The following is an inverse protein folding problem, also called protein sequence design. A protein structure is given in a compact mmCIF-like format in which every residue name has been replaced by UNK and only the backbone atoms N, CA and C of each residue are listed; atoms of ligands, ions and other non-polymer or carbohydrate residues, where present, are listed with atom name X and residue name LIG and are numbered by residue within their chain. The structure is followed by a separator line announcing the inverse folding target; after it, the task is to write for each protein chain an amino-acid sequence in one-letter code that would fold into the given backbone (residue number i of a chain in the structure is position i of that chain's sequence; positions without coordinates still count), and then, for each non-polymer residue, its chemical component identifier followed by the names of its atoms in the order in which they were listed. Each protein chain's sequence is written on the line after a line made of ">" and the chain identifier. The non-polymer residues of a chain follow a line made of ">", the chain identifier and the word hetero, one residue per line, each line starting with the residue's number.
data_IF_249528696176
#
_entry.id   IF_249528696176
#
_cell.length_a   1.000
_cell.length_b   1.000
_cell.length_c   1.000
_cell.angle_alpha   90.00
_cell.angle_beta   90.00
_cell.angle_gamma   90.00
#
_symmetry.space_group_name_H-M   'P 1'
#
loop_
_entity.id
_entity.type
_entity.pdbx_description
1 polymer ?
#
# COMPACT_ATOMS: atom_id res chain seq x y z
N UNK A 1 25.68 -11.53 -12.82
CA UNK A 1 24.55 -11.10 -11.64
C UNK A 1 23.29 -10.94 -12.26
N UNK A 2 23.33 -9.35 -13.10
CA UNK A 2 21.95 -9.06 -13.77
C UNK A 2 21.00 -10.32 -14.14
N UNK A 3 21.74 -11.13 -14.62
CA UNK A 3 20.78 -12.24 -15.75
C UNK A 3 20.14 -13.05 -14.22
N UNK A 4 21.01 -13.03 -12.71
CA UNK A 4 20.60 -14.05 -11.72
C UNK A 4 19.31 -13.27 -11.05
N UNK A 5 19.53 -11.59 -11.09
CA UNK A 5 18.63 -10.81 -10.08
C UNK A 5 17.42 -10.94 -10.98
N UNK A 6 17.66 -10.47 -12.54
CA UNK A 6 16.20 -10.50 -13.29
C UNK A 6 15.95 -11.57 -13.88
N UNK A 7 16.02 -12.80 -13.74
CA UNK A 7 15.34 -14.09 -13.28
C UNK A 7 15.18 -15.07 -12.30
N UNK A 8 15.92 -15.88 -12.20
CA UNK A 8 15.54 -16.40 -10.67
C UNK A 8 15.17 -15.99 -9.37
N UNK A 9 15.77 -14.92 -9.33
CA UNK A 9 15.88 -14.13 -7.78
C UNK A 9 14.27 -13.36 -8.25
N UNK A 10 14.08 -12.85 -8.79
CA UNK A 10 13.20 -12.12 -9.26
C UNK A 10 11.41 -12.89 -8.95
N UNK A 11 11.77 -14.45 -9.93
CA UNK A 11 10.46 -14.71 -9.29
C UNK A 11 10.40 -15.59 -8.24
N UNK A 12 11.72 -15.84 -7.88
CA UNK A 12 11.55 -16.13 -6.11
C UNK A 12 10.74 -14.61 -5.21
N UNK A 13 11.41 -14.07 -5.30
CA UNK A 13 10.79 -12.26 -4.97
C UNK A 13 9.08 -12.83 -4.78
N UNK A 14 8.71 -12.65 -6.20
CA UNK A 14 7.49 -12.92 -6.40
C UNK A 14 6.54 -13.90 -6.51
N UNK A 15 6.92 -14.80 -5.57
CA UNK A 15 6.64 -16.14 -5.22
C UNK A 15 6.46 -15.94 -3.61
N UNK A 16 7.27 -15.50 -3.16
CA UNK A 16 7.61 -15.15 -1.73
C UNK A 16 6.26 -13.95 -1.25
N UNK A 17 6.28 -12.97 -1.97
CA UNK A 17 5.36 -11.51 -1.83
C UNK A 17 3.88 -12.58 -2.00
N UNK A 18 3.96 -13.29 -3.61
CA UNK A 18 2.19 -13.61 -3.32
C UNK A 18 1.91 -14.58 -2.18
N UNK A 19 2.66 -15.63 -2.27
CA UNK A 19 1.99 -16.54 -0.77
C UNK A 19 2.18 -16.21 0.58
N UNK A 20 2.91 -15.12 0.87
CA UNK A 20 3.07 -14.18 2.31
C UNK A 20 1.57 -13.46 2.21
N UNK A 21 1.41 -13.17 1.15
CA UNK A 21 0.53 -12.19 1.29
C UNK A 21 -1.02 -12.52 1.10
N UNK A 22 -0.69 -13.80 0.93
CA UNK A 22 -2.41 -14.82 1.05
C UNK A 22 -2.30 -15.65 2.02
N UNK A 23 -1.07 -16.00 2.72
CA UNK A 23 -0.51 -16.27 4.29
C UNK A 23 -1.75 -14.93 5.52
N UNK A 24 -0.75 -13.68 5.25
CA UNK A 24 -1.53 -12.74 5.64
C UNK A 24 -3.30 -12.61 5.73
N UNK A 25 -3.08 -12.62 4.66
CA UNK A 25 -5.16 -12.49 4.46
C UNK A 25 -5.86 -14.19 5.25
N UNK A 26 -5.27 -14.99 5.08
CA UNK A 26 -5.55 -16.21 5.61
C UNK A 26 -6.15 -16.14 7.30
N UNK A 27 -4.40 -15.62 7.75
CA UNK A 27 -4.67 -15.55 9.03
C UNK A 27 -4.71 -13.89 9.65
N UNK A 28 -5.31 -13.25 9.27
CA UNK A 28 -6.14 -12.41 9.28
C UNK A 28 -7.34 -12.41 9.98
N UNK A 29 -8.30 -13.38 8.82
CA UNK A 29 -9.61 -13.56 8.58
C UNK A 29 -9.94 -15.13 9.83
N UNK A 30 -8.73 -15.65 10.00
CA UNK A 30 -8.78 -16.48 11.28
C UNK A 30 -8.57 -16.51 12.42
N UNK A 31 -7.81 -15.04 12.40
CA UNK A 31 -7.39 -14.53 14.08
C UNK A 31 -8.56 -13.63 14.07
N UNK A 32 -9.48 -13.43 13.80
CA UNK A 32 -10.69 -12.80 14.24
C UNK A 32 -11.59 -12.70 15.43
N UNK A 33 -11.23 -14.27 15.26
CA UNK A 33 -12.06 -15.01 16.41
C UNK A 33 -11.34 -15.53 17.46
N UNK A 34 -11.50 -14.29 18.54
CA UNK A 34 -11.43 -14.90 19.69
C UNK A 34 -12.03 -14.35 20.94
N UNK A 35 -12.10 -12.92 21.12
CA UNK A 35 -12.55 -12.52 21.92
C UNK A 35 -13.03 -11.04 21.88
N UNK A 36 -13.53 -10.08 20.89
CA UNK A 36 -14.38 -8.90 20.47
C UNK A 36 -15.89 -9.17 20.00
N UNK A 37 -16.74 -8.85 20.84
CA UNK A 37 -17.91 -8.25 21.04
C UNK A 37 -18.27 -9.14 20.09
N UNK A 38 -19.13 -9.94 19.90
CA UNK A 38 -19.88 -11.24 18.92
C UNK A 38 -20.79 -10.39 18.13
N UNK A 39 -20.44 -10.20 16.78
CA UNK A 39 -20.79 -9.27 15.86
C UNK A 39 -21.97 -10.56 14.99
N UNK A 40 -22.81 -10.33 14.91
CA UNK A 40 -23.58 -11.48 14.24
C UNK A 40 -23.62 -11.14 12.93
N UNK A 41 -22.07 -11.66 12.37
CA UNK A 41 -21.58 -11.21 10.65
C UNK A 41 -22.92 -12.09 10.01
N UNK A 42 -23.08 -13.62 10.25
CA UNK A 42 -23.75 -14.53 9.46
C UNK A 42 -25.45 -13.59 9.14
N UNK A 43 -26.47 -13.24 10.27
CA UNK A 43 -27.47 -12.91 10.28
C UNK A 43 -28.03 -11.73 9.32
N UNK A 44 -26.40 -11.09 9.59
CA UNK A 44 -26.69 -9.49 9.08
C UNK A 44 -26.16 -9.34 7.88
N UNK A 45 -25.59 -9.90 7.52
CA UNK A 45 -24.71 -10.47 6.09
C UNK A 45 -24.65 -8.98 5.39
N UNK A 46 -25.80 -8.53 4.70
CA UNK A 46 -26.37 -7.37 3.74
C UNK A 46 -25.79 -6.06 4.59
N UNK A 47 -26.11 -6.24 5.94
CA UNK A 47 -25.53 -4.74 6.36
C UNK A 47 -24.02 -4.77 6.39
N UNK A 48 -24.01 -5.55 6.94
CA UNK A 48 -22.41 -5.84 7.18
C UNK A 48 -21.49 -5.26 6.16
N UNK A 49 -21.41 -6.15 4.82
CA UNK A 49 -21.22 -6.04 3.55
C UNK A 49 -21.45 -4.63 2.99
N UNK A 50 -23.06 -3.82 3.53
CA UNK A 50 -22.99 -2.45 2.69
C UNK A 50 -21.98 -1.13 3.64
N UNK A 51 -21.85 -1.82 4.78
CA UNK A 51 -21.05 -1.11 5.78
C UNK A 51 -19.33 -1.55 5.07
N UNK A 52 -18.65 -2.55 5.08
CA UNK A 52 -17.72 -2.77 4.57
C UNK A 52 -17.45 -2.12 3.15
N UNK A 53 -18.06 -2.04 2.19
CA UNK A 53 -17.98 -1.65 1.25
C UNK A 53 -18.10 0.01 0.87
N UNK A 54 -18.89 1.05 1.90
CA UNK A 54 -19.08 2.13 2.42
C UNK A 54 -17.63 2.57 3.04
N UNK A 55 -17.45 1.65 4.02
CA UNK A 55 -16.14 2.57 4.82
C UNK A 55 -14.85 2.62 3.66
N UNK A 56 -14.71 1.36 3.20
CA UNK A 56 -13.52 0.84 2.16
C UNK A 56 -13.36 2.49 1.21
N UNK A 57 -14.51 2.80 0.52
CA UNK A 57 -15.20 3.57 -0.58
C UNK A 57 -14.29 4.65 -0.20
N UNK A 58 -15.16 5.15 1.20
CA UNK A 58 -14.68 6.38 2.03
C UNK A 58 -13.20 6.98 2.20
N UNK A 59 -12.57 5.62 2.32
CA UNK A 59 -11.25 5.84 3.08
C UNK A 59 -10.40 5.80 1.53
N UNK A 60 -10.74 5.59 0.50
CA UNK A 60 -10.45 5.32 -0.59
C UNK A 60 -9.73 7.03 -1.62
N UNK A 61 -11.44 7.85 -0.80
CA UNK A 61 -11.49 8.69 -1.46
C UNK A 61 -10.63 9.75 -0.43
N UNK A 62 -9.72 10.63 -1.07
CA UNK A 62 -9.36 12.49 -0.64
C UNK A 62 -10.04 12.77 0.11
N UNK A 63 -10.32 13.63 1.10
CA UNK A 63 -11.49 13.55 2.37
C UNK A 63 -12.42 13.08 2.38
N UNK A 64 -12.83 12.15 1.74
CA UNK A 64 -13.86 10.88 2.27
C UNK A 64 -14.06 11.40 3.46
N UNK A 65 -13.52 11.12 4.59
CA UNK A 65 -13.55 10.96 5.59
C UNK A 65 -13.06 12.39 6.77
N UNK A 66 -13.70 12.29 8.06
CA UNK A 66 -13.75 13.24 9.14
C UNK A 66 -12.16 13.49 9.14
N UNK A 67 -11.49 12.03 9.17
CA UNK A 67 -9.85 12.31 9.60
C UNK A 67 -9.60 12.47 8.41
N UNK A 68 -9.69 12.28 7.34
CA UNK A 68 -8.88 12.96 6.23
C UNK A 68 -8.89 14.95 5.77
N UNK A 69 -10.44 14.93 6.25
CA UNK A 69 -10.58 16.55 6.49
C UNK A 69 -9.76 17.46 7.61
N UNK A 70 -9.79 16.67 8.40
CA UNK A 70 -9.15 17.28 9.73
C UNK A 70 -7.19 17.45 9.32
N UNK A 71 -6.91 16.50 9.09
CA UNK A 71 -5.20 17.17 8.65
C UNK A 71 -5.04 16.89 7.03
N UNK A 72 -5.42 18.04 6.36
CA UNK A 72 -5.58 18.15 4.97
C UNK A 72 -4.43 17.67 3.87
N UNK A 73 -3.42 18.75 4.63
CA UNK A 73 -1.82 18.73 3.69
C UNK A 73 -1.62 17.45 4.10
N UNK A 74 -1.54 16.39 5.38
CA UNK A 74 -1.04 15.18 5.31
C UNK A 74 -1.75 14.42 4.53
N UNK A 75 -3.14 14.41 4.20
CA UNK A 75 -4.06 13.46 3.44
C UNK A 75 -3.09 13.80 2.05
N UNK A 76 -3.48 14.74 1.53
CA UNK A 76 -2.25 15.10 0.05
C UNK A 76 -1.52 14.49 0.40
N UNK A 77 -0.59 14.32 0.77
CA UNK A 77 1.01 13.98 0.89
C UNK A 77 0.97 12.18 0.86
N UNK A 78 0.10 12.00 1.73
CA UNK A 78 -0.44 10.47 2.08
C UNK A 78 -1.00 9.81 0.28
N UNK A 79 -1.63 10.27 -0.16
CA UNK A 79 -2.17 10.05 -0.95
C UNK A 79 -1.49 10.11 -2.56
N UNK A 80 -0.74 11.46 -3.21
CA UNK A 80 0.07 11.66 -3.57
C UNK A 80 1.15 10.21 -3.20
N UNK A 81 1.81 10.06 -2.24
CA UNK A 81 2.74 9.06 -2.07
C UNK A 81 2.03 7.75 -2.33
N UNK A 82 1.31 7.29 -1.84
CA UNK A 82 0.75 6.00 -2.60
C UNK A 82 -0.22 5.95 -4.13
N UNK A 83 -0.60 7.16 -4.49
CA UNK A 83 -0.64 7.01 -6.09
C UNK A 83 0.42 7.00 -6.88
N UNK A 84 1.27 7.61 -6.70
CA UNK A 84 3.05 7.57 -7.24
C UNK A 84 3.44 5.97 -6.90
N UNK A 85 3.58 5.63 -5.64
CA UNK A 85 4.05 4.26 -5.11
C UNK A 85 3.14 2.85 -5.99
N UNK A 86 1.80 3.02 -6.04
CA UNK A 86 1.26 1.77 -6.78
C UNK A 86 0.86 2.48 -8.51
N UNK A 87 0.78 3.34 -8.65
CA UNK A 87 0.57 3.71 -10.18
C UNK A 87 2.25 3.45 -11.11
N UNK A 88 3.09 4.09 -10.94
CA UNK A 88 4.00 4.54 -11.26
C UNK A 88 4.79 2.80 -11.80
N UNK A 89 5.15 1.81 -11.00
CA UNK A 89 5.60 0.88 -11.55
C UNK A 89 4.67 -0.26 -11.83
N UNK A 90 3.38 0.17 -12.16
CA UNK A 90 2.50 -0.62 -12.76
C UNK A 90 2.13 -0.17 -14.11
N UNK A 91 2.35 1.07 -14.48
CA UNK A 91 2.12 1.94 -15.78
C UNK A 91 3.57 2.34 -16.56
N UNK A 92 4.46 2.00 -15.54
CA UNK A 92 5.68 2.74 -16.54
C UNK A 92 5.91 2.02 -17.60
N UNK A 93 6.72 2.21 -18.70
CA UNK A 93 6.85 1.87 -20.16
C UNK A 93 7.77 0.51 -19.81
N UNK A 94 9.10 0.89 -19.34
CA UNK A 94 10.00 -0.39 -18.82
C UNK A 94 9.81 -1.44 -17.92
N UNK A 95 8.50 -1.25 -17.06
CA UNK A 95 8.17 -2.53 -16.17
C UNK A 95 7.06 -2.90 -17.29
N UNK A 96 6.68 -2.41 -18.14
CA UNK A 96 5.54 -2.71 -19.38
C UNK A 96 5.90 -3.72 -20.13
N UNK A 97 7.11 -3.43 -20.58
CA UNK A 97 8.06 -4.11 -21.51
C UNK A 97 8.60 -5.25 -20.88
N UNK A 98 8.89 -5.49 -19.65
CA UNK A 98 9.27 -6.97 -18.78
C UNK A 98 8.14 -7.22 -18.45
N UNK A 99 7.48 -7.20 -18.10
CA UNK A 99 5.84 -7.59 -17.97
C UNK A 99 5.57 -8.66 -19.56
N UNK A 100 5.42 -7.75 -20.46
CA UNK A 100 5.32 -8.28 -22.05
C UNK A 100 6.02 -9.55 -22.11
N UNK A 101 7.52 -9.12 -22.32
CA UNK A 101 8.36 -10.43 -22.25
C UNK A 101 8.23 -11.45 -21.16
N UNK A 102 7.58 -11.27 -20.14
CA UNK A 102 7.37 -12.22 -19.15
C UNK A 102 6.20 -12.88 -19.90
N UNK A 103 5.15 -12.70 -19.65
CA UNK A 103 3.58 -13.19 -20.10
C UNK A 103 3.24 -12.44 -21.23
N UNK A 104 3.86 -12.44 -21.88
CA UNK A 104 2.71 -11.89 -23.42
C UNK A 104 2.24 -11.23 -23.59
N UNK A 105 1.76 -10.54 -22.71
CA UNK A 105 0.77 -9.03 -22.36
C UNK A 105 1.36 -7.80 -21.57
N UNK A 106 1.14 -6.67 -22.32
CA UNK A 106 1.44 -5.34 -21.81
C UNK A 106 0.09 -5.09 -21.00
N UNK A 107 0.13 -3.84 -19.88
CA UNK A 107 -0.51 -2.53 -19.54
C UNK A 107 -0.94 -1.64 -20.26
N UNK A 108 -1.40 -0.50 -20.21
CA UNK A 108 -1.18 1.11 -20.57
C UNK A 108 -0.51 1.22 -20.02
N UNK A 109 0.44 2.39 -20.80
CA UNK A 109 1.50 3.01 -20.05
C UNK A 109 1.09 4.84 -20.26
N UNK A 110 1.57 5.28 -19.11
CA UNK A 110 2.06 6.68 -19.02
C UNK A 110 3.15 7.04 -19.51
N UNK A 111 3.05 8.77 -19.97
CA UNK A 111 4.79 8.98 -20.54
C UNK A 111 5.77 9.20 -19.91
N UNK A 112 7.00 8.66 -20.04
CA UNK A 112 8.13 8.73 -19.07
C UNK A 112 8.29 10.05 -18.43
N UNK A 113 7.94 11.40 -18.55
CA UNK A 113 7.93 12.63 -17.95
C UNK A 113 6.88 12.57 -16.63
N UNK A 114 5.41 12.15 -17.07
CA UNK A 114 4.73 11.39 -16.06
C UNK A 114 5.43 10.97 -15.10
N UNK A 115 6.11 9.27 -15.20
CA UNK A 115 6.39 8.76 -14.74
C UNK A 115 7.65 9.54 -13.60
N UNK A 116 8.27 10.54 -14.21
CA UNK A 116 9.82 11.06 -13.29
C UNK A 116 8.75 12.22 -12.52
N UNK A 117 8.02 12.81 -12.84
CA UNK A 117 7.01 13.57 -11.55
C UNK A 117 6.95 12.95 -10.83
N UNK A 118 6.26 11.57 -11.12
CA UNK A 118 5.30 10.86 -10.21
C UNK A 118 6.62 10.26 -9.10
N UNK A 119 7.78 10.33 -9.46
CA UNK A 119 8.59 9.28 -8.77
C UNK A 119 9.05 10.30 -7.90
N UNK A 120 9.63 11.98 -8.15
CA UNK A 120 9.93 13.21 -8.05
C UNK A 120 8.69 13.13 -6.65
N UNK A 121 7.81 12.96 -6.94
CA UNK A 121 7.00 13.57 -5.78
C UNK A 121 6.95 12.52 -4.81
N UNK A 122 6.86 10.83 -5.16
CA UNK A 122 7.04 10.20 -4.07
C UNK A 122 8.50 10.54 -3.38
N UNK A 123 9.45 10.76 -3.65
CA UNK A 123 10.34 10.67 -2.88
C UNK A 123 10.39 12.39 -1.82
N UNK A 124 9.83 13.13 -2.50
CA UNK A 124 9.30 14.77 -1.71
C UNK A 124 8.05 14.26 -0.16
N UNK A 125 7.10 13.36 -0.77
CA UNK A 125 6.22 13.11 0.22
C UNK A 125 7.09 11.91 0.99
N UNK A 126 8.10 10.91 0.86
CA UNK A 126 8.68 10.50 1.79
C UNK A 126 9.87 11.24 2.60
N UNK A 127 10.14 12.54 1.93
CA UNK A 127 11.31 13.38 3.44
C UNK A 127 9.77 13.99 4.21
N UNK A 128 8.99 14.59 3.20
CA UNK A 128 7.61 15.63 4.16
C UNK A 128 7.29 14.20 5.41
N UNK A 129 6.99 12.83 5.20
CA UNK A 129 6.87 11.98 5.76
C UNK A 129 7.74 11.62 6.99
N UNK A 130 9.25 11.73 6.87
CA UNK A 130 10.24 11.74 7.90
C UNK A 130 10.14 12.85 8.42
N UNK A 131 9.91 13.86 7.85
CA UNK A 131 10.10 15.32 8.73
C UNK A 131 9.08 15.12 9.65
N UNK A 132 7.70 14.64 9.06
CA UNK A 132 6.54 14.59 10.67
C UNK A 132 7.10 14.26 11.18
N UNK A 133 7.52 12.86 11.21
CA UNK A 133 7.83 12.08 12.18
C UNK A 133 8.98 12.66 13.54
N UNK A 134 9.49 13.31 12.77
CA UNK A 134 11.13 13.93 13.29
C UNK A 134 9.82 14.96 14.22
N UNK A 135 9.15 16.25 13.41
CA UNK A 135 9.19 16.89 14.44
C UNK A 135 7.76 17.49 15.29
N UNK A 136 6.99 16.15 14.71
CA UNK A 136 5.63 16.06 15.86
C UNK A 136 5.87 15.12 17.05
N UNK A 137 5.87 15.76 17.94
CA UNK A 137 5.98 14.98 19.29
C UNK A 137 4.87 13.40 19.17
N UNK A 138 3.48 14.20 18.82
CA UNK A 138 2.31 13.06 19.01
C UNK A 138 2.58 12.02 17.80
N UNK A 139 3.50 11.94 16.65
CA UNK A 139 4.08 10.93 16.25
C UNK A 139 5.63 10.25 16.34
N UNK A 140 6.39 11.14 16.85
CA UNK A 140 7.55 10.94 17.43
C UNK A 140 7.48 9.87 18.91
N UNK A 141 6.44 10.16 19.26
CA UNK A 141 6.42 9.13 20.42
C UNK A 141 5.82 7.74 20.34
N UNK A 142 5.43 7.27 18.98
CA UNK A 142 4.94 5.98 18.19
C UNK A 142 5.89 5.72 17.32
N UNK A 143 7.07 6.57 16.98
CA UNK A 143 7.64 6.39 16.18
C UNK A 143 9.27 5.54 16.49
N UNK A 144 9.49 4.09 15.47
CA UNK A 144 10.12 3.22 16.01
C UNK A 144 11.41 3.21 14.72
N UNK A 145 12.61 2.83 14.81
CA UNK A 145 13.68 2.76 14.31
C UNK A 145 13.29 2.14 12.55
N UNK A 146 12.46 0.80 13.37
CA UNK A 146 12.19 -0.16 12.31
C UNK A 146 10.76 0.88 11.14
N UNK A 147 10.21 2.04 11.47
CA UNK A 147 9.17 2.52 10.83
C UNK A 147 10.10 3.47 9.52
N UNK A 148 11.04 3.78 10.17
CA UNK A 148 12.48 4.23 9.02
C UNK A 148 12.94 3.27 8.20
N UNK A 149 13.06 2.40 8.43
CA UNK A 149 13.90 1.32 8.01
C UNK A 149 12.82 0.69 6.48
N UNK A 150 11.63 0.74 7.14
CA UNK A 150 10.32 0.14 6.34
C UNK A 150 10.19 1.54 5.43
N UNK A 151 10.28 2.52 5.15
CA UNK A 151 9.61 3.55 4.47
C UNK A 151 11.42 3.69 3.70
N UNK A 152 12.17 3.41 4.18
CA UNK A 152 13.37 3.41 3.19
C UNK A 152 13.58 2.18 2.21
N UNK A 153 13.12 1.13 2.84
CA UNK A 153 12.80 0.11 1.69
C UNK A 153 11.54 0.25 0.57
N UNK A 154 10.28 0.77 0.97
CA UNK A 154 9.77 1.27 0.02
C UNK A 154 10.25 2.51 -1.13
N UNK A 155 10.71 3.28 -0.63
CA UNK A 155 11.44 4.27 -1.53
C UNK A 155 12.44 4.38 -1.96
N UNK A 156 13.74 3.58 -1.74
CA UNK A 156 14.91 2.75 -2.52
C UNK A 156 14.86 2.62 -3.95
N UNK A 157 13.96 1.62 -4.40
CA UNK A 157 13.77 1.37 -5.96
C UNK A 157 13.01 2.85 -6.54
N UNK A 158 12.32 3.45 -5.88
CA UNK A 158 11.95 5.08 -7.30
C UNK A 158 13.18 5.60 -6.59
N UNK A 159 14.30 6.19 -5.93
CA UNK A 159 15.68 6.53 -5.80
C UNK A 159 16.40 5.65 -6.96
N UNK A 160 16.44 4.33 -6.72
CA UNK A 160 17.79 3.62 -7.85
C UNK A 160 16.92 3.74 -9.02
N UNK A 161 15.82 3.51 -9.27
CA UNK A 161 15.17 3.45 -10.87
C UNK A 161 14.92 5.27 -11.46
N UNK A 162 14.93 5.80 -10.67
CA UNK A 162 15.13 7.87 -11.22
C UNK A 162 16.61 7.65 -11.70
N UNK A 163 17.34 7.06 -10.70
CA UNK A 163 19.31 7.47 -10.86
C UNK A 163 19.39 6.55 -12.61
N UNK A 164 18.73 5.27 -12.21
CA UNK A 164 19.26 4.45 -13.91
C UNK A 164 18.67 5.48 -14.82
N UNK A 165 17.56 5.85 -14.87
CA UNK A 165 16.90 6.41 -16.01
C UNK A 165 17.41 7.57 -16.68
N UNK A 166 17.75 8.58 -15.12
CA UNK A 166 18.60 9.26 -15.75
C UNK A 166 20.37 9.41 -15.90
N UNK A 167 20.50 8.04 -15.67
CA UNK A 167 22.26 8.09 -16.27
C UNK A 167 23.17 8.32 -15.36
N UNK A 168 22.80 8.36 -13.59
CA UNK A 168 23.33 8.97 -13.43
C UNK A 168 23.89 8.30 -12.20
N UNK A 169 25.76 8.09 -12.45
CA UNK A 169 26.67 6.99 -12.29
C UNK A 169 26.22 5.94 -13.44
N UNK A 170 26.72 4.40 -12.52
CA UNK A 170 27.32 3.29 -13.53
C UNK A 170 25.81 2.60 -14.17
N UNK A 171 25.46 2.91 -15.31
CA UNK A 171 24.03 2.49 -15.54
C UNK A 171 23.31 0.93 -15.18
N UNK A 172 24.52 0.25 -15.48
CA UNK A 172 24.68 -1.40 -14.84
C UNK A 172 24.34 -1.45 -13.29
N UNK A 173 24.62 -0.79 -12.84
CA UNK A 173 25.19 -1.04 -11.22
C UNK A 173 23.91 -0.04 -10.37
N UNK A 174 23.21 0.81 -11.21
CA UNK A 174 21.89 1.43 -10.94
C UNK A 174 20.82 0.47 -11.18
N UNK A 175 21.00 -0.04 -12.18
CA UNK A 175 19.86 -0.91 -12.91
C UNK A 175 19.78 -2.30 -11.74
N UNK A 176 20.75 -2.59 -11.53
CA UNK A 176 21.07 -4.35 -10.44
C UNK A 176 20.60 -3.74 -9.37
N UNK A 177 20.47 -2.18 -8.81
CA UNK A 177 20.31 -1.87 -7.66
C UNK A 177 19.12 -1.69 -7.23
N UNK A 178 17.88 -1.22 -8.54
CA UNK A 178 16.53 -0.87 -8.77
C UNK A 178 16.29 -1.82 -8.21
N UNK A 179 16.02 -3.35 -9.53
CA UNK A 179 15.97 -4.37 -8.71
C UNK A 179 16.19 -5.12 -8.03
N UNK A 180 17.15 -5.22 -7.33
CA UNK A 180 17.49 -5.57 -6.06
C UNK A 180 16.45 -5.00 -5.05
N UNK A 181 16.74 -3.78 -4.76
CA UNK A 181 15.69 -2.70 -3.89
C UNK A 181 14.37 -3.07 -4.65
N UNK A 182 13.56 -3.15 -5.46
CA UNK A 182 12.59 -3.97 -6.04
C UNK A 182 11.91 -5.29 -5.35
N UNK A 183 13.00 -6.32 -5.76
CA UNK A 183 12.90 -7.52 -5.21
C UNK A 183 12.77 -7.42 -3.24
N UNK A 184 13.78 -6.66 -2.65
CA UNK A 184 13.73 -6.44 -1.57
C UNK A 184 12.31 -6.20 -0.79
N UNK A 185 11.85 -5.21 -1.62
CA UNK A 185 10.54 -4.48 -1.07
C UNK A 185 9.38 -5.76 -1.40
N UNK A 186 9.39 -6.21 -2.22
CA UNK A 186 8.18 -7.59 -2.52
C UNK A 186 8.58 -8.43 -1.39
N UNK A 187 9.61 -8.98 -1.40
CA UNK A 187 9.82 -9.80 0.30
C UNK A 187 9.97 -9.15 1.48
N UNK A 188 10.37 -7.93 1.17
CA UNK A 188 9.42 -7.44 2.98
C UNK A 188 7.99 -7.22 2.75
N UNK A 189 7.08 -7.03 1.64
CA UNK A 189 5.70 -7.01 2.27
C UNK A 189 4.91 -7.75 3.14
N UNK A 190 5.48 -8.62 2.72
CA UNK A 190 4.58 -9.51 3.50
C UNK A 190 4.66 -10.20 4.94
N UNK A 191 6.45 -9.36 5.21
CA UNK A 191 6.82 -9.54 6.85
C UNK A 191 6.53 -8.72 7.66
N UNK A 192 6.29 -7.22 6.90
CA UNK A 192 6.95 -5.77 7.40
C UNK A 192 5.22 -4.70 7.93
N UNK A 193 5.38 -4.10 7.90
CA UNK A 193 4.34 -2.49 8.13
C UNK A 193 3.87 -3.12 6.82
N UNK A 194 4.61 -2.78 5.94
CA UNK A 194 4.28 -2.71 4.14
C UNK A 194 2.73 -3.77 4.10
N UNK A 195 2.53 -4.74 4.84
CA UNK A 195 1.43 -5.42 4.43
C UNK A 195 0.20 -4.68 5.06
N UNK A 196 0.10 -3.56 5.12
CA UNK A 196 -0.94 -2.84 5.28
C UNK A 196 -1.44 -2.32 3.60
N UNK A 197 -0.59 -2.77 2.73
CA UNK A 197 -1.45 -2.54 1.53
C UNK A 197 -2.52 -3.36 1.27
N UNK A 198 -2.50 -4.47 1.64
CA UNK A 198 -4.12 -5.88 2.19
C UNK A 198 -4.60 -5.20 3.37
N UNK A 199 -4.05 -5.67 4.55
CA UNK A 199 -4.24 -5.43 5.68
C UNK A 199 -5.25 -4.11 5.89
N UNK A 200 -5.26 -3.39 5.45
CA UNK A 200 -5.63 -1.76 5.09
C UNK A 200 -7.42 -2.19 4.87
N UNK A 201 -7.59 -2.89 3.60
CA UNK A 201 -8.94 -3.48 2.98
C UNK A 201 -9.15 -4.15 4.08
N UNK A 202 -8.86 -5.47 4.47
CA UNK A 202 -9.39 -5.83 5.65
C UNK A 202 -10.06 -5.58 7.01
N UNK A 203 -8.94 -4.50 7.09
CA UNK A 203 -9.31 -3.71 8.78
C UNK A 203 -10.43 -2.90 8.33
N UNK A 204 -10.83 -2.26 7.52
CA UNK A 204 -12.02 -1.45 6.79
C UNK A 204 -12.78 -1.96 6.62
N UNK A 205 -12.67 -3.37 6.16
CA UNK A 205 -13.90 -4.65 5.99
C UNK A 205 -14.54 -4.96 7.22
N UNK A 206 -13.95 -5.22 7.80
CA UNK A 206 -14.04 -5.46 9.60
C UNK A 206 -15.22 -4.79 9.99
N UNK A 207 -13.83 -3.16 10.15
CA UNK A 207 -14.42 -2.16 10.94
C UNK A 207 -16.09 -1.68 10.40
N UNK A 208 -15.74 -1.47 9.06
CA UNK A 208 -17.44 -1.68 7.89
C UNK A 208 -18.30 -2.30 8.37
N UNK A 209 -18.38 -3.35 8.55
CA UNK A 209 -19.30 -4.55 8.64
C UNK A 209 -19.83 -4.28 10.00
N UNK A 210 -19.09 -4.14 11.13
CA UNK A 210 -18.91 -3.97 12.54
C UNK A 210 -20.08 -2.69 13.14
N UNK A 211 -20.07 -1.29 12.57
CA UNK A 211 -20.53 -0.36 12.52
C UNK A 211 -21.38 -0.25 11.38
N UNK A 212 -21.85 -1.38 10.17
CA UNK A 212 -23.01 -1.34 9.23
C UNK A 212 -24.06 -2.46 10.66
N UNK A 213 -23.34 -3.45 11.26
CA UNK A 213 -24.41 -4.02 11.90
C UNK A 213 -24.99 -3.63 13.50
N UNK A 214 -23.49 -3.23 13.56
CA UNK A 214 -23.75 -2.36 15.23
C UNK A 214 -23.53 -1.09 15.21
N UNK A 215 -23.95 -0.04 16.07
CA UNK A 215 -23.63 1.04 16.80
C UNK A 215 -24.39 2.04 15.85
N UNK A 216 -25.55 1.67 14.87
CA UNK A 216 -26.90 2.62 14.47
C UNK A 216 -26.87 2.32 12.50
N UNK A 217 -25.86 1.26 12.37
CA UNK A 217 -25.66 1.20 10.98
C UNK A 217 -27.19 0.25 10.57
N UNK A 218 -27.79 -0.44 11.53
CA UNK A 218 -29.14 -1.81 11.38
C UNK A 218 -30.95 -0.71 11.93
N UNK A 219 -30.12 0.79 12.44
CA UNK A 219 -31.33 1.66 13.17
C UNK A 219 -31.81 2.03 12.10
N UNK A 220 -31.45 2.15 11.13
CA UNK A 220 -32.15 3.31 9.98
C UNK A 220 -33.20 2.15 9.18
N UNK A 221 -33.52 1.24 9.33
CA UNK A 221 -34.70 -0.02 8.79
C UNK A 221 -36.08 0.50 9.45
N UNK A 222 -36.46 0.88 10.84
CA UNK A 222 -36.97 1.19 11.89
C UNK A 222 -36.83 1.24 12.79
N UNK A 223 -37.35 2.32 13.33
CA UNK A 223 -36.85 3.82 14.44
C UNK A 223 -36.30 2.99 15.44
N UNK A 224 -35.44 3.18 16.37
CA UNK A 224 -35.33 2.25 17.88
C UNK A 224 -36.73 3.35 18.33
N UNK A 225 -37.36 2.62 19.17
CA UNK A 225 -38.09 3.32 20.35
C UNK A 225 -37.52 2.75 21.76
N UNK A 226 -36.12 4.23 21.89
CA UNK A 226 -36.25 4.07 23.19
C UNK A 226 -35.79 5.47 23.13
#
# INVERSE_FOLDING_TARGET
>A
MYDFVSGPLAWLSFIIFFVGIIYRIIWYVRGLDWQMDRVAYRPHRKYGIKGAARSIFYWLLPFGTRSWRYYPSFTIMVFVFHFGLLFSPLFLPAHNIMLEQAVGFGLPTISESAADVLTILVILAAVFIIMRRIALPEVRILTKPYDFLVLAIAVAPFITGFLAYHQVGNYRVMLTAHILCGEIMLVAIPFTKLSHFVLFFMSRAQLGMDYGIKRGGMKNAKGMTW
#
